data_IF_356956113730
#
_entry.id   IF_356956113730
#
_cell.length_a   1.000
_cell.length_b   1.000
_cell.length_c   1.000
_cell.angle_alpha   90.00
_cell.angle_beta   90.00
_cell.angle_gamma   90.00
#
_symmetry.space_group_name_H-M   'P 1'
#
loop_
_entity.id
_entity.type
_entity.pdbx_description
1 polymer ?
#
# COMPACT_ATOMS: atom_id res chain seq x y z
N UNK A 1 3.01 -70.29 -2.94
CA UNK A 1 3.22 -69.43 -1.69
C UNK A 1 2.41 -68.29 -2.34
N UNK A 2 1.13 -68.12 -2.14
CA UNK A 2 0.26 -66.79 -2.58
C UNK A 2 0.83 -65.85 -1.63
N UNK A 3 1.78 -64.62 -2.35
CA UNK A 3 2.29 -63.46 -1.25
C UNK A 3 0.54 -62.66 -1.26
N UNK A 4 0.59 -62.75 0.34
CA UNK A 4 -0.45 -61.72 0.59
C UNK A 4 0.13 -60.45 0.71
N UNK A 5 -0.81 -59.96 -0.43
CA UNK A 5 0.26 -57.87 -0.15
C UNK A 5 -0.49 -57.95 0.38
N UNK A 6 0.40 -56.82 0.94
CA UNK A 6 0.12 -56.20 2.84
C UNK A 6 -1.42 -54.97 2.39
N UNK A 7 -1.42 -54.80 1.43
CA UNK A 7 -2.32 -53.45 1.18
C UNK A 7 -3.46 -54.32 -0.21
N UNK A 8 -4.88 -54.25 -0.38
CA UNK A 8 -5.35 -54.43 -1.43
C UNK A 8 -6.27 -53.70 -1.99
N UNK A 9 -5.95 -53.20 -3.42
CA UNK A 9 -6.75 -52.05 -4.42
C UNK A 9 -7.78 -52.62 -5.35
N UNK A 10 -7.38 -54.04 -5.36
CA UNK A 10 -8.85 -54.75 -6.52
C UNK A 10 -9.94 -54.58 -6.49
N UNK A 11 -10.50 -53.68 -5.59
CA UNK A 11 -11.99 -52.88 -5.79
C UNK A 11 -11.99 -52.26 -6.79
N UNK A 12 -10.35 -51.61 -7.07
CA UNK A 12 -10.81 -50.46 -8.05
C UNK A 12 -9.91 -51.19 -9.84
N UNK A 13 -9.45 -52.14 -9.78
CA UNK A 13 -9.40 -53.34 -10.96
C UNK A 13 -10.08 -53.16 -12.25
N UNK A 14 -11.66 -52.85 -11.95
CA UNK A 14 -12.50 -52.76 -12.70
C UNK A 14 -13.64 -51.42 -13.24
N UNK A 15 -12.23 -50.08 -13.24
CA UNK A 15 -13.43 -48.98 -13.74
C UNK A 15 -13.22 -49.26 -15.17
N UNK A 16 -14.64 -48.40 -15.85
CA UNK A 16 -14.97 -48.08 -16.93
C UNK A 16 -15.30 -46.71 -17.04
N UNK A 17 -14.25 -46.51 -17.93
CA UNK A 17 -14.25 -44.69 -18.67
C UNK A 17 -14.96 -44.65 -19.77
N UNK A 18 -16.11 -43.86 -20.09
CA UNK A 18 -16.62 -44.04 -21.46
C UNK A 18 -15.69 -42.98 -22.40
N UNK A 19 -15.05 -42.08 -21.81
CA UNK A 19 -14.81 -40.99 -22.21
C UNK A 19 -12.71 -41.23 -22.40
N UNK A 20 -12.26 -42.34 -22.42
CA UNK A 20 -10.86 -42.79 -22.42
C UNK A 20 -10.49 -42.47 -24.15
N UNK A 21 -9.74 -41.83 -23.98
CA UNK A 21 -9.40 -41.95 -25.35
C UNK A 21 -8.07 -42.22 -26.00
N UNK A 22 -7.49 -43.27 -24.92
CA UNK A 22 -6.31 -44.41 -25.36
C UNK A 22 -7.29 -45.30 -26.54
N UNK A 23 -8.64 -45.39 -26.15
CA UNK A 23 -9.11 -46.39 -26.71
C UNK A 23 -9.43 -46.48 -27.65
N UNK A 24 -9.58 -45.63 -28.84
CA UNK A 24 -9.73 -44.96 -30.19
C UNK A 24 -9.30 -45.23 -31.12
N UNK A 25 -9.49 -46.01 -32.07
CA UNK A 25 -8.27 -46.41 -33.10
C UNK A 25 -8.26 -45.11 -33.93
N UNK A 26 -7.06 -44.73 -34.26
CA UNK A 26 -7.06 -43.40 -35.31
C UNK A 26 -7.99 -43.25 -36.79
N UNK A 27 -9.02 -44.56 -36.85
CA UNK A 27 -9.46 -44.08 -37.66
C UNK A 27 -11.18 -44.13 -37.31
N UNK A 28 -11.69 -44.12 -36.19
CA UNK A 28 -12.75 -44.35 -35.83
C UNK A 28 -13.06 -42.07 -35.53
N UNK A 29 -14.11 -41.71 -35.32
CA UNK A 29 -14.35 -40.23 -35.39
C UNK A 29 -14.54 -40.33 -33.50
N UNK A 30 -13.73 -39.47 -32.95
CA UNK A 30 -13.34 -39.81 -31.30
C UNK A 30 -15.19 -39.48 -30.49
N UNK A 31 -15.50 -38.79 -30.98
CA UNK A 31 -16.97 -37.89 -30.34
C UNK A 31 -18.04 -38.75 -30.78
N UNK A 32 -18.12 -39.56 -31.91
CA UNK A 32 -19.00 -40.51 -32.10
C UNK A 32 -19.00 -41.89 -31.58
N UNK A 33 -18.05 -42.04 -31.31
CA UNK A 33 -17.43 -43.71 -30.82
C UNK A 33 -17.85 -42.95 -29.33
N UNK A 34 -17.67 -42.01 -28.27
CA UNK A 34 -17.65 -41.88 -27.03
C UNK A 34 -18.61 -41.89 -26.94
N UNK A 35 -19.86 -41.09 -27.48
CA UNK A 35 -21.54 -41.10 -27.47
C UNK A 35 -21.58 -42.72 -27.76
N UNK A 36 -21.39 -43.32 -28.32
CA UNK A 36 -21.64 -44.93 -28.80
C UNK A 36 -21.53 -45.79 -27.81
N UNK A 37 -20.19 -45.74 -26.91
CA UNK A 37 -19.83 -46.39 -25.18
C UNK A 37 -20.73 -46.15 -24.71
N UNK A 38 -20.83 -44.08 -24.31
CA UNK A 38 -21.84 -44.23 -22.96
C UNK A 38 -22.98 -44.61 -23.71
N UNK A 39 -24.00 -44.75 -24.80
CA UNK A 39 -25.14 -45.35 -24.73
C UNK A 39 -25.10 -47.36 -24.51
N UNK A 40 -24.22 -47.93 -24.90
CA UNK A 40 -24.03 -49.12 -24.81
C UNK A 40 -23.68 -49.09 -22.80
N UNK A 41 -22.94 -48.39 -22.86
CA UNK A 41 -23.02 -48.37 -20.95
C UNK A 41 -24.29 -48.41 -20.35
N UNK A 42 -25.22 -47.41 -20.67
CA UNK A 42 -26.20 -47.18 -19.97
C UNK A 42 -27.23 -48.11 -20.13
N UNK A 43 -27.29 -48.90 -21.71
CA UNK A 43 -28.29 -49.80 -21.88
C UNK A 43 -28.18 -51.61 -21.13
N UNK A 44 -26.56 -51.52 -21.30
CA UNK A 44 -25.89 -52.78 -19.98
C UNK A 44 -26.52 -52.97 -18.63
N UNK A 45 -26.31 -51.34 -18.48
CA UNK A 45 -26.69 -51.06 -16.84
C UNK A 45 -27.95 -51.24 -16.62
N UNK A 46 -29.07 -50.49 -17.70
CA UNK A 46 -30.43 -50.70 -17.97
C UNK A 46 -30.85 -52.25 -17.61
N UNK A 47 -30.18 -53.14 -18.43
CA UNK A 47 -30.62 -54.61 -18.60
C UNK A 47 -30.20 -54.71 -17.24
N UNK A 48 -28.72 -55.08 -16.67
CA UNK A 48 -28.12 -55.51 -15.26
C UNK A 48 -29.35 -55.45 -14.73
N UNK A 49 -29.68 -54.29 -14.32
CA UNK A 49 -30.32 -54.03 -13.02
C UNK A 49 -31.97 -54.36 -13.18
N UNK A 50 -32.29 -54.09 -14.42
CA UNK A 50 -33.93 -55.25 -15.04
C UNK A 50 -34.05 -56.85 -14.36
N UNK A 51 -32.65 -57.10 -14.45
CA UNK A 51 -32.25 -58.80 -14.42
C UNK A 51 -32.35 -58.39 -12.75
N UNK A 52 -31.70 -57.73 -12.05
CA UNK A 52 -31.24 -58.19 -10.63
C UNK A 52 -32.85 -57.91 -9.92
N UNK A 53 -33.98 -57.18 -10.44
CA UNK A 53 -34.94 -56.47 -9.76
C UNK A 53 -35.85 -57.77 -10.28
N UNK A 54 -35.94 -58.32 -11.30
CA UNK A 54 -36.68 -59.73 -11.66
C UNK A 54 -35.93 -60.92 -10.59
N UNK A 55 -35.08 -61.17 -10.72
CA UNK A 55 -34.57 -61.90 -9.80
C UNK A 55 -34.75 -62.09 -8.53
N UNK A 56 -34.40 -60.87 -7.18
CA UNK A 56 -34.99 -60.35 -6.27
C UNK A 56 -36.72 -60.52 -6.06
N UNK A 57 -37.59 -60.38 -7.16
CA UNK A 57 -38.77 -59.91 -6.82
C UNK A 57 -39.33 -61.84 -7.00
N UNK A 58 -38.44 -62.51 -7.99
CA UNK A 58 -38.63 -64.14 -7.90
C UNK A 58 -38.29 -64.82 -6.38
N UNK A 59 -37.11 -64.47 -6.26
CA UNK A 59 -36.67 -64.75 -5.09
C UNK A 59 -37.75 -64.45 -3.81
N UNK A 60 -38.35 -63.42 -3.86
CA UNK A 60 -39.69 -63.25 -3.16
C UNK A 60 -40.39 -64.00 -3.09
N UNK A 61 -40.99 -64.02 -4.23
CA UNK A 61 -42.19 -65.33 -4.25
C UNK A 61 -41.76 -66.90 -4.15
N UNK A 62 -40.71 -67.08 -4.25
CA UNK A 62 -40.08 -68.71 -3.94
C UNK A 62 -39.90 -68.43 -2.40
N UNK A 63 -39.81 -67.52 -1.93
CA UNK A 63 -39.76 -67.24 -0.30
C UNK A 63 -40.74 -67.66 0.35
N UNK A 64 -41.94 -66.71 -0.17
CA UNK A 64 -43.42 -66.80 -0.01
C UNK A 64 -43.76 -68.19 0.41
N UNK A 65 -43.65 -69.13 -1.21
CA UNK A 65 -43.73 -70.46 -1.17
C UNK A 65 -43.28 -71.47 -0.46
N UNK A 66 -41.85 -70.77 -0.07
CA UNK A 66 -41.21 -72.16 1.14
C UNK A 66 -42.08 -71.74 1.86
N UNK A 67 -42.44 -70.83 2.51
CA UNK A 67 -43.12 -70.99 3.97
C UNK A 67 -44.37 -71.29 3.89
N UNK A 68 -45.53 -71.39 2.45
CA UNK A 68 -46.42 -72.02 2.29
C UNK A 68 -46.22 -74.14 1.69
N UNK A 69 -44.94 -74.20 1.37
CA UNK A 69 -44.95 -75.57 1.45
C UNK A 69 -45.21 -76.42 2.24
N UNK A 70 -45.83 -77.65 2.16
CA UNK A 70 -45.78 -78.65 3.54
C UNK A 70 -44.71 -79.86 3.01
N UNK A 71 -44.63 -80.20 1.89
CA UNK A 71 -43.44 -80.98 1.33
C UNK A 71 -41.86 -80.91 1.82
N UNK A 72 -41.61 -81.59 2.25
CA UNK A 72 -40.07 -81.75 2.43
C UNK A 72 -38.98 -81.43 0.90
N UNK A 73 -39.27 -82.54 0.08
CA UNK A 73 -39.05 -82.23 -1.02
C UNK A 73 -39.24 -80.98 -2.13
N UNK A 74 -40.52 -80.51 -2.01
CA UNK A 74 -40.88 -79.26 -2.87
C UNK A 74 -39.75 -78.06 -2.12
N UNK A 75 -39.79 -78.19 -0.65
CA UNK A 75 -38.94 -77.24 0.64
C UNK A 75 -37.43 -77.09 -0.66
N UNK A 76 -37.08 -78.16 -0.45
CA UNK A 76 -35.44 -78.08 -0.81
C UNK A 76 -35.50 -78.11 -2.74
N UNK A 77 -36.00 -77.98 -2.97
CA UNK A 77 -36.20 -77.88 -4.47
C UNK A 77 -36.12 -76.19 -4.51
N UNK A 78 -37.01 -75.94 -3.93
CA UNK A 78 -37.70 -74.02 -3.33
C UNK A 78 -35.97 -73.27 -3.11
N UNK A 79 -35.11 -74.09 -2.06
CA UNK A 79 -34.27 -73.57 -1.42
C UNK A 79 -33.13 -73.50 -2.58
N UNK A 80 -32.77 -74.51 -3.50
CA UNK A 80 -31.70 -74.29 -4.28
C UNK A 80 -32.05 -73.32 -5.02
N UNK A 81 -32.81 -73.17 -5.77
CA UNK A 81 -33.39 -71.93 -6.95
C UNK A 81 -33.27 -70.87 -6.08
N UNK A 82 -33.49 -70.51 -5.11
CA UNK A 82 -33.11 -69.42 -4.26
C UNK A 82 -31.49 -69.33 -4.08
N UNK A 83 -30.94 -70.21 -3.79
CA UNK A 83 -29.46 -70.46 -3.61
C UNK A 83 -28.95 -70.02 -4.79
N UNK A 84 -29.51 -70.75 -5.93
CA UNK A 84 -28.85 -70.19 -7.21
C UNK A 84 -28.92 -68.70 -8.22
N UNK A 85 -29.87 -67.98 -7.78
CA UNK A 85 -30.36 -66.88 -7.75
C UNK A 85 -29.54 -66.06 -7.32
N UNK A 86 -29.17 -66.20 -5.62
CA UNK A 86 -28.62 -65.15 -4.98
C UNK A 86 -26.93 -65.42 -5.39
N UNK A 87 -26.74 -66.64 -5.55
CA UNK A 87 -25.40 -66.88 -6.59
C UNK A 87 -25.12 -65.76 -7.30
N UNK A 88 -25.96 -65.97 -8.45
CA UNK A 88 -26.04 -64.85 -9.79
C UNK A 88 -25.97 -63.26 -9.21
N UNK A 89 -27.17 -63.37 -8.14
CA UNK A 89 -26.68 -61.85 -7.80
C UNK A 89 -25.64 -60.91 -7.46
N UNK A 90 -24.55 -62.07 -6.37
CA UNK A 90 -23.40 -61.64 -5.69
C UNK A 90 -22.39 -61.79 -6.73
N UNK A 91 -22.79 -62.56 -7.95
CA UNK A 91 -21.58 -62.40 -8.98
C UNK A 91 -21.57 -61.16 -9.84
N UNK A 92 -23.14 -60.68 -9.99
CA UNK A 92 -23.35 -58.99 -10.42
C UNK A 92 -22.99 -58.36 -10.19
N UNK A 93 -22.87 -58.55 -8.31
CA UNK A 93 -22.21 -57.70 -7.58
C UNK A 93 -21.25 -57.00 -7.88
N UNK A 94 -20.25 -58.69 -7.39
CA UNK A 94 -18.52 -58.26 -7.89
C UNK A 94 -18.33 -58.17 -8.75
N UNK A 95 -18.82 -58.41 -9.82
CA UNK A 95 -18.28 -57.87 -11.39
C UNK A 95 -18.86 -56.74 -12.05
N UNK A 96 -19.48 -56.31 -10.94
CA UNK A 96 -19.78 -54.63 -11.22
C UNK A 96 -18.73 -53.49 -12.04
N UNK A 97 -18.74 -53.30 -12.93
CA UNK A 97 -17.74 -52.10 -12.97
C UNK A 97 -17.82 -50.86 -12.36
N UNK A 98 -16.78 -50.04 -11.96
CA UNK A 98 -16.99 -48.79 -11.55
C UNK A 98 -16.75 -47.47 -12.33
N UNK A 99 -18.12 -46.98 -12.65
CA UNK A 99 -17.99 -45.98 -13.41
C UNK A 99 -18.51 -44.41 -12.62
N UNK A 100 -18.11 -43.28 -13.11
CA UNK A 100 -18.65 -41.59 -12.83
C UNK A 100 -19.79 -42.14 -11.80
N UNK A 101 -20.82 -42.51 -12.23
CA UNK A 101 -22.18 -42.31 -11.64
C UNK A 101 -22.31 -43.31 -10.48
N UNK A 102 -21.66 -44.30 -10.07
CA UNK A 102 -21.40 -45.34 -8.89
C UNK A 102 -20.04 -45.31 -8.16
N UNK A 103 -19.14 -44.46 -8.62
CA UNK A 103 -17.63 -44.50 -7.93
C UNK A 103 -18.13 -43.09 -6.87
N UNK A 104 -18.65 -42.10 -6.90
CA UNK A 104 -18.95 -41.20 -6.02
C UNK A 104 -20.49 -40.41 -5.82
N UNK A 105 -20.54 -39.53 -4.83
CA UNK A 105 -21.51 -38.86 -4.92
C UNK A 105 -21.36 -37.66 -4.93
N UNK A 106 -22.05 -36.18 -5.14
CA UNK A 106 -21.49 -35.20 -4.91
C UNK A 106 -21.85 -35.01 -3.55
N UNK A 107 -21.30 -34.51 -2.55
CA UNK A 107 -20.90 -34.16 -1.62
C UNK A 107 -21.06 -32.65 -1.32
N UNK A 108 -20.75 -32.09 -2.20
CA UNK A 108 -21.00 -30.59 -1.56
C UNK A 108 -20.59 -29.52 -3.23
N UNK A 109 -21.57 -28.73 -3.56
CA UNK A 109 -21.10 -27.65 -4.63
C UNK A 109 -21.76 -26.35 -4.16
N UNK A 110 -20.21 -25.72 -4.51
CA UNK A 110 -20.19 -24.52 -4.54
C UNK A 110 -19.18 -23.45 -5.15
N UNK A 111 -20.57 -23.06 -5.91
CA UNK A 111 -20.30 -22.34 -6.96
C UNK A 111 -19.92 -20.89 -6.49
N UNK A 112 -19.24 -20.10 -6.88
CA UNK A 112 -19.29 -18.82 -6.15
C UNK A 112 -18.78 -17.62 -7.75
N UNK A 113 -19.83 -17.47 -8.35
CA UNK A 113 -19.28 -16.11 -9.42
C UNK A 113 -19.09 -14.74 -8.64
N UNK A 114 -17.59 -14.59 -8.73
CA UNK A 114 -17.57 -13.78 -8.59
C UNK A 114 -18.38 -12.15 -9.82
N UNK A 115 -19.64 -11.98 -9.36
CA UNK A 115 -20.62 -10.78 -10.10
C UNK A 115 -20.76 -9.41 -9.44
N UNK A 116 -20.34 -8.50 -10.36
CA UNK A 116 -20.36 -7.22 -10.36
C UNK A 116 -21.00 -6.76 -8.73
N UNK A 117 -19.79 -6.67 -7.66
CA UNK A 117 -19.85 -6.35 -6.64
C UNK A 117 -19.27 -4.56 -6.40
N UNK A 118 -18.60 -4.67 -7.52
CA UNK A 118 -18.00 -2.67 -7.52
C UNK A 118 -18.64 -1.82 -7.75
N UNK A 119 -19.67 -1.70 -6.89
CA UNK A 119 -20.65 -0.34 -7.06
C UNK A 119 -19.54 0.68 -7.96
N UNK A 120 -20.57 1.73 -9.03
CA UNK A 120 -19.72 2.65 -9.40
C UNK A 120 -18.48 3.51 -8.73
N UNK A 121 -19.14 3.70 -7.72
CA UNK A 121 -18.06 4.29 -6.50
C UNK A 121 -17.05 3.52 -6.59
N UNK A 122 -16.80 2.23 -6.53
CA UNK A 122 -15.35 1.50 -6.68
C UNK A 122 -14.68 1.45 -7.95
N UNK A 123 -15.53 2.17 -9.34
CA UNK A 123 -14.35 1.77 -10.30
C UNK A 123 -13.83 3.31 -10.84
N UNK A 124 -13.91 4.26 -10.09
CA UNK A 124 -13.12 5.36 -9.95
C UNK A 124 -12.76 5.23 -8.57
N UNK A 125 -11.44 5.02 -8.45
CA UNK A 125 -10.64 5.01 -7.23
C UNK A 125 -11.52 5.42 -5.71
N UNK A 126 -12.24 4.87 -5.07
CA UNK A 126 -13.23 4.78 -3.74
C UNK A 126 -13.52 5.96 -3.50
N UNK A 127 -13.82 7.09 -3.59
CA UNK A 127 -14.13 8.17 -3.12
C UNK A 127 -14.87 7.45 -1.72
N UNK A 128 -14.46 7.09 -1.09
CA UNK A 128 -15.14 7.34 0.46
C UNK A 128 -14.75 8.68 0.72
N UNK A 129 -15.87 9.34 1.12
CA UNK A 129 -16.29 10.63 1.49
C UNK A 129 -14.70 11.12 2.15
N UNK A 130 -13.97 12.07 1.75
CA UNK A 130 -12.87 12.14 2.35
C UNK A 130 -13.01 12.41 3.86
N UNK A 131 -11.60 12.68 4.47
CA UNK A 131 -11.59 12.93 5.56
C UNK A 131 -13.11 13.66 6.11
N UNK A 132 -13.41 13.74 7.25
CA UNK A 132 -14.90 14.64 7.53
C UNK A 132 -13.94 15.70 8.55
N UNK A 133 -12.69 15.56 8.86
CA UNK A 133 -12.02 16.76 9.79
C UNK A 133 -10.56 16.41 8.99
N UNK A 134 -9.98 18.07 8.46
CA UNK A 134 -8.59 18.11 8.16
C UNK A 134 -7.46 17.70 9.06
N UNK A 135 -7.73 16.81 10.49
CA UNK A 135 -6.74 16.71 11.63
C UNK A 135 -6.48 15.09 10.75
N UNK A 136 -7.95 14.47 10.24
CA UNK A 136 -7.85 13.29 9.81
C UNK A 136 -7.53 12.70 9.41
N UNK A 137 -7.38 13.72 7.94
CA UNK A 137 -6.58 14.14 6.36
C UNK A 137 -4.95 13.96 7.05
N UNK A 138 -4.56 14.63 7.60
CA UNK A 138 -3.19 14.74 7.68
C UNK A 138 -2.46 13.23 8.83
N UNK A 139 -3.48 13.24 9.73
CA UNK A 139 -2.85 11.55 10.52
C UNK A 139 -3.22 10.25 9.39
N UNK A 140 -4.08 10.34 8.53
CA UNK A 140 -4.31 9.37 7.47
C UNK A 140 -3.05 9.29 6.70
N UNK A 141 -2.92 10.77 5.81
CA UNK A 141 -1.51 10.21 4.91
C UNK A 141 0.04 10.35 5.82
N UNK A 142 -0.05 10.76 7.34
CA UNK A 142 1.10 9.88 7.67
C UNK A 142 1.23 8.63 8.03
N UNK A 143 0.20 8.13 8.77
CA UNK A 143 0.33 6.52 8.67
C UNK A 143 0.47 5.82 7.52
N UNK A 144 -0.24 6.12 6.58
CA UNK A 144 -0.19 5.89 4.59
C UNK A 144 1.64 5.94 4.37
N UNK A 145 2.09 7.01 4.57
CA UNK A 145 4.01 7.01 4.37
C UNK A 145 4.90 6.41 5.36
N UNK A 146 4.65 6.22 6.52
CA UNK A 146 5.37 5.84 7.36
C UNK A 146 5.27 3.89 7.47
N UNK A 147 4.08 3.42 7.07
CA UNK A 147 3.49 2.13 6.44
C UNK A 147 4.70 1.86 5.54
N UNK A 148 4.35 2.90 4.23
CA UNK A 148 4.82 2.38 2.20
C UNK A 148 6.37 3.15 2.59
N UNK A 149 6.50 3.93 3.09
CA UNK A 149 7.62 4.75 2.37
C UNK A 149 9.02 4.03 1.68
N UNK A 150 9.45 2.88 2.31
CA UNK A 150 10.44 1.85 1.13
C UNK A 150 9.52 1.50 0.33
N UNK A 151 8.18 1.22 -0.32
CA UNK A 151 8.20 1.16 -1.39
C UNK A 151 7.95 1.96 -2.28
N UNK A 152 7.67 3.53 -2.03
CA UNK A 152 7.58 4.53 -2.59
C UNK A 152 8.70 5.38 -3.19
N UNK A 153 9.79 5.07 -2.33
CA UNK A 153 10.87 5.51 -2.29
C UNK A 153 11.99 4.52 -3.71
N UNK A 154 11.37 3.34 -3.40
CA UNK A 154 12.09 2.20 -4.51
C UNK A 154 11.15 2.30 -5.66
N UNK A 155 10.19 2.60 -5.74
CA UNK A 155 9.86 3.29 -7.14
C UNK A 155 10.19 4.56 -7.75
N UNK A 156 10.26 5.50 -7.01
CA UNK A 156 10.77 6.80 -7.47
C UNK A 156 12.13 6.31 -7.70
N UNK A 157 13.12 5.60 -7.55
CA UNK A 157 14.68 5.22 -7.97
C UNK A 157 14.12 4.57 -9.24
N UNK A 158 13.54 3.81 -9.53
CA UNK A 158 13.39 2.77 -10.84
C UNK A 158 13.52 3.72 -11.91
N UNK A 159 14.30 3.63 -12.63
CA UNK A 159 15.16 3.91 -14.34
C UNK A 159 13.98 3.17 -15.56
N UNK A 160 14.34 1.74 -15.30
CA UNK A 160 14.07 0.55 -16.41
C UNK A 160 12.09 0.67 -16.42
N UNK A 161 11.68 0.87 -17.58
CA UNK A 161 10.06 0.90 -17.72
C UNK A 161 9.79 -0.43 -17.80
N UNK A 162 10.65 -1.32 -18.04
CA UNK A 162 10.14 -3.13 -17.72
C UNK A 162 9.68 -3.18 -16.02
N UNK A 163 10.54 -2.52 -15.16
CA UNK A 163 10.50 -2.43 -13.83
C UNK A 163 9.53 -1.86 -13.52
N UNK A 164 9.60 -0.60 -13.73
CA UNK A 164 8.50 0.65 -13.50
C UNK A 164 7.09 -0.53 -13.41
N UNK A 165 6.76 -1.29 -14.68
CA UNK A 165 5.73 -1.96 -14.88
C UNK A 165 4.88 -2.84 -14.26
N UNK A 166 6.39 -3.69 -13.75
CA UNK A 166 6.08 -4.72 -12.65
C UNK A 166 6.34 -4.66 -10.79
N UNK A 167 7.04 -3.11 -10.79
CA UNK A 167 6.55 -2.75 -9.72
C UNK A 167 5.35 -1.96 -9.51
N UNK A 168 4.29 -1.60 -10.31
CA UNK A 168 2.93 -1.25 -10.90
C UNK A 168 1.83 -2.65 -10.60
N UNK A 169 2.37 -3.42 -11.02
CA UNK A 169 1.65 -4.21 -11.28
C UNK A 169 1.50 -4.99 -9.63
N UNK A 170 3.12 -5.26 -8.71
CA UNK A 170 2.98 -6.10 -7.22
C UNK A 170 2.42 -5.12 -6.62
N UNK A 171 2.78 -3.81 -6.70
CA UNK A 171 2.16 -2.44 -5.52
C UNK A 171 1.33 -1.43 -6.23
N UNK A 172 0.29 -2.12 -6.83
CA UNK A 172 -0.78 -1.02 -7.39
C UNK A 172 -1.52 -0.61 -6.61
N UNK A 173 -1.87 -1.12 -5.20
CA UNK A 173 -2.73 -0.77 -4.36
C UNK A 173 -2.60 0.33 -3.37
N UNK A 174 -0.87 0.24 -3.20
CA UNK A 174 0.07 1.31 -3.03
C UNK A 174 0.09 2.76 -3.70
N UNK A 175 1.07 1.93 -4.72
CA UNK A 175 1.67 2.87 -6.06
C UNK A 175 -0.04 4.20 -6.94
N UNK A 176 -0.57 3.63 -6.61
CA UNK A 176 -1.99 4.24 -7.30
C UNK A 176 -2.69 4.41 -6.37
N UNK A 177 -2.85 5.18 -5.27
CA UNK A 177 -3.27 6.02 -4.18
C UNK A 177 -3.44 6.97 -4.17
N UNK A 178 -4.11 8.15 -4.15
CA UNK A 178 -4.13 9.63 -3.88
C UNK A 178 -3.24 9.83 -2.98
N UNK A 179 -2.87 8.93 -1.53
CA UNK A 179 -1.56 9.97 -1.06
C UNK A 179 -0.30 9.50 -1.67
N UNK A 180 -0.36 8.93 -2.43
CA UNK A 180 0.86 8.44 -3.11
C UNK A 180 1.40 9.54 -4.20
N UNK A 181 0.78 9.90 -4.82
CA UNK A 181 0.64 11.37 -5.68
C UNK A 181 0.92 12.08 -4.57
N UNK A 182 0.82 12.66 -3.52
CA UNK A 182 1.13 13.39 -2.68
C UNK A 182 2.19 13.49 -2.18
N UNK A 183 2.65 12.39 -2.09
CA UNK A 183 3.77 12.09 -1.46
C UNK A 183 5.07 11.84 -2.73
N UNK A 184 4.81 11.98 -3.84
CA UNK A 184 5.92 11.97 -5.16
C UNK A 184 5.99 13.54 -5.22
N UNK A 185 4.84 14.28 -5.19
CA UNK A 185 5.26 15.60 -5.44
C UNK A 185 6.14 16.35 -4.48
N UNK A 186 5.81 16.18 -3.11
CA UNK A 186 6.98 16.38 -2.16
C UNK A 186 8.33 16.16 -2.09
N UNK A 187 8.57 14.77 -2.26
CA UNK A 187 9.81 14.28 -2.77
C UNK A 187 10.61 14.89 -3.69
N UNK A 188 9.89 15.40 -5.19
CA UNK A 188 10.18 15.54 -5.80
C UNK A 188 10.77 17.59 -5.66
N UNK A 189 10.14 18.19 -5.16
CA UNK A 189 10.31 19.25 -4.13
C UNK A 189 11.18 19.38 -3.57
N UNK A 190 11.60 18.13 -2.44
CA UNK A 190 12.73 18.08 -1.39
C UNK A 190 14.17 18.00 -2.00
N UNK A 191 13.44 16.95 -3.40
CA UNK A 191 15.10 16.56 -4.14
C UNK A 191 15.47 18.00 -4.57
N UNK A 192 15.27 18.87 -5.56
CA UNK A 192 15.51 20.12 -6.26
C UNK A 192 15.61 20.97 -4.74
N UNK A 193 15.34 21.17 -3.58
CA UNK A 193 15.74 21.48 -2.31
C UNK A 193 16.71 21.52 -2.16
N UNK A 194 17.07 19.96 -1.78
CA UNK A 194 18.57 19.51 -1.11
C UNK A 194 19.65 19.74 -2.48
N UNK A 195 19.27 19.87 -4.00
CA UNK A 195 19.93 20.32 -5.32
C UNK A 195 20.37 18.86 -5.79
N UNK A 196 19.77 18.18 -5.99
CA UNK A 196 19.60 16.52 -6.66
C UNK A 196 18.69 16.68 -7.55
N UNK A 197 18.85 17.30 -8.65
CA UNK A 197 18.31 17.77 -9.94
C UNK A 197 18.56 16.59 -11.05
N UNK A 198 19.31 15.48 -11.09
CA UNK A 198 19.24 14.00 -11.60
C UNK A 198 17.88 13.09 -10.74
N UNK A 199 18.38 13.07 -9.21
CA UNK A 199 16.60 12.46 -9.12
C UNK A 199 15.76 13.39 -9.16
N UNK A 200 15.46 14.26 -8.69
CA UNK A 200 14.90 15.25 -8.94
C UNK A 200 13.47 14.60 -10.20
N UNK A 201 14.53 14.89 -11.71
CA UNK A 201 13.63 14.68 -12.77
C UNK A 201 13.68 13.02 -13.27
N UNK A 202 14.16 11.89 -11.95
CA UNK A 202 13.59 10.77 -11.99
C UNK A 202 12.47 10.43 -11.33
N UNK A 203 12.33 10.76 -10.29
CA UNK A 203 11.36 10.64 -9.92
C UNK A 203 9.94 11.44 -10.22
N UNK A 204 10.15 12.94 -10.63
CA UNK A 204 9.44 13.64 -11.94
C UNK A 204 8.40 12.28 -12.80
N UNK A 205 9.49 12.14 -13.44
CA UNK A 205 9.35 10.85 -14.61
C UNK A 205 8.19 10.02 -13.97
N UNK A 206 8.58 9.17 -13.11
CA UNK A 206 8.17 8.13 -12.45
C UNK A 206 6.46 8.70 -11.75
N UNK A 207 6.54 9.89 -11.30
CA UNK A 207 5.14 10.47 -10.88
C UNK A 207 4.49 10.67 -12.30
N UNK A 208 5.01 11.33 -13.12
CA UNK A 208 3.93 11.67 -14.18
C UNK A 208 3.14 10.22 -14.85
N UNK A 209 3.82 9.18 -14.71
CA UNK A 209 3.83 7.35 -15.22
C UNK A 209 2.38 7.86 -14.44
N UNK A 210 2.21 7.17 -13.05
CA UNK A 210 1.28 7.52 -12.15
C UNK A 210 0.09 8.52 -12.15
N UNK A 211 0.49 9.75 -12.60
CA UNK A 211 -0.77 10.58 -12.96
C UNK A 211 -1.52 10.50 -14.39
N UNK A 212 -0.74 9.77 -15.43
CA UNK A 212 -0.84 9.89 -16.58
C UNK A 212 -2.03 8.70 -16.40
N UNK A 213 -1.34 7.54 -15.54
CA UNK A 213 -2.23 5.99 -15.57
C UNK A 213 -3.84 6.72 -14.70
N UNK A 214 -3.75 7.09 -13.47
CA UNK A 214 -5.09 7.34 -13.11
C UNK A 214 -5.54 9.01 -13.96
N UNK A 215 -4.64 9.38 -14.74
CA UNK A 215 -6.05 10.50 -15.63
C UNK A 215 -6.96 9.19 -16.64
N UNK A 216 -5.80 8.58 -17.35
CA UNK A 216 -6.50 7.58 -18.36
C UNK A 216 -7.68 6.71 -17.81
N UNK A 217 -7.24 6.00 -16.73
CA UNK A 217 -8.23 5.66 -15.82
C UNK A 217 -9.90 6.28 -15.89
N UNK A 218 -9.56 7.24 -15.19
CA UNK A 218 -10.53 8.17 -15.21
C UNK A 218 -11.34 8.45 -16.56
N UNK A 219 -10.47 8.70 -17.76
CA UNK A 219 -11.22 8.88 -18.61
C UNK A 219 -11.94 8.24 -19.29
N UNK A 220 -11.06 6.51 -19.05
CA UNK A 220 -12.09 5.10 -19.86
C UNK A 220 -12.52 4.68 -18.58
N UNK A 221 -13.33 4.91 -17.33
CA UNK A 221 -14.14 5.25 -16.47
C UNK A 221 -13.72 3.62 -15.57
N UNK A 222 -12.36 2.88 -15.72
CA UNK A 222 -11.94 1.98 -15.48
C UNK A 222 -11.00 2.54 -14.29
N UNK A 223 -10.89 1.50 -13.29
CA UNK A 223 -10.10 1.10 -12.30
C UNK A 223 -8.22 1.02 -13.03
N UNK A 224 -7.71 1.82 -11.85
CA UNK A 224 -6.12 2.89 -12.55
C UNK A 224 -5.36 1.45 -12.55
N UNK A 225 -5.29 0.33 -12.13
CA UNK A 225 -5.04 -1.51 -12.32
C UNK A 225 -5.25 -1.76 -13.78
N UNK A 226 -6.66 -1.92 -14.27
CA UNK A 226 -6.45 -2.11 -15.60
C UNK A 226 -5.99 -1.24 -16.49
N UNK A 227 -5.85 -0.25 -16.98
CA UNK A 227 -4.87 0.66 -17.53
C UNK A 227 -3.41 0.83 -17.63
N UNK A 228 -2.57 0.17 -16.33
CA UNK A 228 -1.46 0.14 -16.54
C UNK A 228 -0.82 -0.69 -18.02
N UNK A 229 -1.60 -1.66 -18.51
CA UNK A 229 -1.18 -2.31 -19.71
C UNK A 229 -1.41 -1.52 -20.67
N UNK A 230 -2.59 -1.30 -21.13
CA UNK A 230 -2.74 -0.17 -22.39
C UNK A 230 -2.09 0.66 -21.67
N UNK A 231 -1.74 1.68 -21.43
CA UNK A 231 -0.74 2.95 -21.10
C UNK A 231 0.82 2.32 -21.27
N UNK A 232 1.42 1.41 -20.96
CA UNK A 232 2.67 0.80 -21.36
C UNK A 232 2.63 0.64 -22.87
N UNK A 233 1.43 -0.09 -23.33
CA UNK A 233 1.75 -0.75 -25.02
C UNK A 233 1.72 0.95 -25.80
N UNK A 234 1.19 1.87 -25.22
CA UNK A 234 0.54 3.31 -25.87
C UNK A 234 2.14 4.35 -25.82
N UNK A 235 2.59 4.00 -24.67
CA UNK A 235 3.96 4.90 -24.43
C UNK A 235 5.70 4.36 -25.16
N UNK A 236 5.39 3.39 -25.31
CA UNK A 236 6.63 2.32 -26.01
C UNK A 236 6.20 2.91 -27.53
N UNK A 237 4.81 3.68 -28.26
CA UNK A 237 4.94 3.99 -29.34
C UNK A 237 5.69 5.35 -29.70
N UNK A 238 6.26 6.15 -30.35
CA UNK A 238 7.90 6.87 -30.42
C UNK A 238 7.02 8.64 -30.08
N UNK A 239 5.72 8.53 -30.75
CA UNK A 239 4.72 10.26 -30.32
C UNK A 239 4.01 9.99 -29.38
N UNK A 240 3.70 8.94 -29.14
CA UNK A 240 3.28 9.19 -27.58
C UNK A 240 4.43 9.34 -26.59
N UNK A 241 5.69 8.63 -27.09
CA UNK A 241 6.38 9.07 -25.95
C UNK A 241 7.16 10.59 -26.05
N UNK A 242 7.01 10.81 -27.32
CA UNK A 242 7.33 12.33 -26.96
C UNK A 242 6.64 13.43 -26.30
N UNK A 243 5.08 13.21 -26.85
CA UNK A 243 4.34 14.27 -25.83
C UNK A 243 4.30 13.68 -24.37
N UNK A 244 4.85 12.58 -23.78
CA UNK A 244 5.03 12.26 -22.75
C UNK A 244 6.23 12.78 -22.06
N UNK A 245 7.29 12.49 -22.60
CA UNK A 245 8.69 13.29 -22.60
C UNK A 245 8.11 14.89 -22.14
N UNK A 246 7.55 15.41 -23.24
CA UNK A 246 7.29 16.88 -22.85
C UNK A 246 6.59 17.29 -21.45
N UNK A 247 5.60 16.31 -21.59
CA UNK A 247 4.82 17.02 -20.19
C UNK A 247 5.84 16.31 -18.68
N UNK A 248 6.39 15.97 -18.86
CA UNK A 248 7.54 15.56 -17.64
C UNK A 248 8.35 16.75 -17.38
N UNK A 249 8.59 16.88 -18.62
CA UNK A 249 10.05 18.84 -18.58
C UNK A 249 8.82 19.41 -17.98
N UNK A 250 7.43 19.63 -18.55
CA UNK A 250 6.87 20.85 -17.89
C UNK A 250 6.19 20.73 -16.50
N UNK A 251 6.28 19.45 -15.99
CA UNK A 251 6.04 19.04 -14.26
C UNK A 251 7.52 19.49 -13.87
N UNK A 252 8.63 19.28 -14.27
CA UNK A 252 9.94 19.60 -13.87
C UNK A 252 9.99 21.54 -13.55
N UNK A 253 9.91 21.77 -14.93
CA UNK A 253 9.92 23.32 -14.46
C UNK A 253 8.83 23.58 -13.18
N UNK A 254 7.80 23.61 -13.12
CA UNK A 254 6.98 23.67 -12.71
C UNK A 254 7.55 23.30 -11.11
N UNK A 255 7.85 22.46 -10.70
CA UNK A 255 8.93 21.91 -9.48
C UNK A 255 9.52 22.85 -8.80
N UNK A 256 10.65 23.29 -10.21
CA UNK A 256 11.52 24.42 -9.58
C UNK A 256 11.41 25.50 -10.01
N UNK A 257 10.26 26.32 -10.52
CA UNK A 257 9.45 27.65 -9.98
C UNK A 257 9.10 27.14 -8.42
N UNK A 258 8.34 26.10 -8.17
CA UNK A 258 7.67 26.03 -6.68
C UNK A 258 8.90 26.07 -5.66
N UNK A 259 9.83 25.28 -6.01
CA UNK A 259 11.28 25.45 -5.46
C UNK A 259 11.84 26.30 -4.66
N UNK A 260 12.05 27.53 -5.68
CA UNK A 260 12.11 28.95 -5.84
C UNK A 260 11.03 29.88 -5.34
N UNK A 261 9.83 29.80 -5.05
CA UNK A 261 9.42 30.06 -4.54
C UNK A 261 8.69 29.90 -2.91
N UNK A 262 9.21 28.45 -2.68
CA UNK A 262 9.37 27.88 -1.43
C UNK A 262 10.78 28.28 -0.66
N UNK A 263 11.67 28.54 -1.02
CA UNK A 263 12.75 29.00 -0.56
C UNK A 263 13.01 30.54 -0.24
N UNK A 264 11.95 31.55 -1.27
CA UNK A 264 11.71 32.68 -0.92
C UNK A 264 10.91 32.93 0.25
N UNK A 265 9.76 32.10 0.50
CA UNK A 265 8.82 32.37 1.20
C UNK A 265 9.34 31.77 2.64
N UNK A 266 10.28 30.62 2.57
CA UNK A 266 11.18 30.07 3.95
C UNK A 266 11.94 31.34 4.43
N UNK A 267 13.01 32.09 3.25
CA UNK A 267 13.54 33.34 3.81
C UNK A 267 12.97 34.32 4.37
N UNK A 268 11.77 34.66 3.69
CA UNK A 268 10.63 35.56 4.46
C UNK A 268 10.15 35.57 5.32
N UNK A 269 10.09 34.30 6.00
CA UNK A 269 9.35 33.54 7.23
C UNK A 269 10.28 33.61 8.04
N UNK A 270 11.50 33.62 7.85
CA UNK A 270 12.63 33.86 8.70
C UNK A 270 13.00 34.57 9.08
N UNK A 271 12.87 36.20 8.20
CA UNK A 271 13.26 37.50 8.76
C UNK A 271 12.31 38.12 9.01
N UNK A 272 10.65 37.71 9.29
CA UNK A 272 9.84 37.69 9.76
C UNK A 272 10.20 37.28 11.27
N UNK A 273 10.23 36.24 11.83
CA UNK A 273 10.08 35.32 12.54
C UNK A 273 11.61 36.55 13.57
N UNK A 274 12.98 36.22 13.14
CA UNK A 274 13.86 37.07 13.21
C UNK A 274 13.18 38.69 13.74
N UNK A 275 12.69 39.20 12.93
CA UNK A 275 11.70 40.51 13.42
C UNK A 275 11.05 40.20 14.80
N UNK A 276 10.20 39.29 15.03
CA UNK A 276 9.37 39.25 16.11
C UNK A 276 10.32 38.86 17.35
N UNK A 277 11.22 38.19 17.23
CA UNK A 277 12.33 37.87 18.29
C UNK A 277 13.27 39.15 18.65
N UNK A 278 13.12 40.13 17.73
CA UNK A 278 13.52 41.33 17.86
C UNK A 278 13.22 42.33 18.49
N UNK A 279 11.73 42.26 18.64
CA UNK A 279 10.59 43.50 19.26
C UNK A 279 10.89 43.78 20.95
N UNK A 280 10.99 44.84 21.13
CA UNK A 280 11.30 45.01 22.69
C UNK A 280 10.10 45.15 23.70
N UNK A 281 9.97 45.65 24.80
CA UNK A 281 8.71 45.29 25.58
C UNK A 281 7.82 46.01 25.29
N UNK A 282 8.05 46.97 24.66
CA UNK A 282 6.26 47.78 24.57
C UNK A 282 5.64 47.41 22.66
N UNK A 283 6.83 46.55 21.97
CA UNK A 283 6.19 45.67 20.74
C UNK A 283 6.95 46.77 19.55
N UNK A 284 7.47 47.71 20.12
CA UNK A 284 8.68 47.91 19.08
C UNK A 284 9.78 47.38 18.99
N UNK A 285 10.03 47.64 17.43
CA UNK A 285 11.40 46.96 16.75
C UNK A 285 12.67 48.06 17.46
N UNK A 286 13.39 47.84 18.24
CA UNK A 286 14.77 48.54 18.55
C UNK A 286 15.80 49.30 17.10
N UNK A 287 15.44 48.49 16.56
CA UNK A 287 16.35 49.07 15.60
C UNK A 287 15.73 50.11 14.20
N UNK A 288 14.61 49.24 14.15
CA UNK A 288 13.71 50.33 13.32
C UNK A 288 13.24 51.55 13.77
N UNK A 289 13.32 51.77 15.21
CA UNK A 289 12.96 52.62 16.20
C UNK A 289 14.18 53.91 15.80
N UNK A 290 15.51 52.94 16.38
CA UNK A 290 17.04 53.68 16.02
C UNK A 290 16.87 54.35 14.93
N UNK A 291 16.82 53.82 13.63
CA UNK A 291 16.67 54.35 11.88
C UNK A 291 15.84 55.33 12.50
N UNK A 292 14.76 55.61 12.55
CA UNK A 292 13.54 56.38 12.61
C UNK A 292 14.03 57.37 13.61
N UNK A 293 14.91 57.74 14.04
CA UNK A 293 15.51 59.06 15.25
C UNK A 293 16.08 59.93 14.17
N UNK A 294 15.94 61.51 15.08
CA UNK A 294 16.72 62.49 14.60
C UNK A 294 18.06 61.58 14.52
N UNK A 295 18.98 62.21 13.22
CA UNK A 295 20.70 62.18 13.50
C UNK A 295 21.33 62.61 14.63
N UNK A 296 20.87 63.69 15.11
CA UNK A 296 21.27 63.98 16.31
C UNK A 296 21.03 63.29 17.34
N UNK A 297 20.10 62.53 17.28
CA UNK A 297 20.11 61.57 19.01
C UNK A 297 20.73 59.93 18.52
N UNK A 298 20.63 60.05 16.58
CA UNK A 298 21.37 58.52 16.48
C UNK A 298 22.81 58.55 16.94
N UNK A 299 23.01 59.95 16.73
CA UNK A 299 24.49 60.04 16.79
C UNK A 299 25.31 59.89 18.67
N UNK A 300 23.83 60.25 18.94
CA UNK A 300 24.23 60.28 20.44
C UNK A 300 24.17 59.13 20.84
N UNK A 301 23.19 57.90 20.54
CA UNK A 301 22.86 56.90 20.80
C UNK A 301 24.64 55.87 20.51
N UNK A 302 24.75 56.33 19.33
CA UNK A 302 26.15 55.58 18.54
C UNK A 302 27.73 56.03 19.87
N UNK A 303 27.73 56.95 20.04
CA UNK A 303 28.63 57.76 20.58
C UNK A 303 28.15 57.53 22.21
N UNK A 304 27.26 56.39 22.61
CA UNK A 304 26.65 56.45 24.02
C UNK A 304 26.86 57.19 25.31
N UNK A 305 26.92 58.79 24.27
CA UNK A 305 26.76 59.91 25.27
C UNK A 305 25.69 60.97 25.48
N UNK A 306 25.39 60.03 26.98
CA UNK A 306 23.74 61.07 27.52
C UNK A 306 23.91 62.46 27.32
N UNK A 307 25.01 62.84 27.15
CA UNK A 307 24.99 64.84 27.32
C UNK A 307 24.46 65.15 26.04
N UNK A 308 25.21 64.28 25.06
CA UNK A 308 24.81 64.78 23.41
C UNK A 308 23.41 64.62 23.27
N UNK A 309 22.91 63.45 24.04
CA UNK A 309 21.40 62.86 23.75
C UNK A 309 20.39 64.22 24.52
N UNK A 310 20.65 64.87 25.85
CA UNK A 310 19.99 65.83 26.39
C UNK A 310 20.23 66.74 25.38
N UNK A 311 21.49 67.28 24.86
CA UNK A 311 21.91 68.54 24.04
C UNK A 311 20.49 68.32 22.99
N UNK A 312 20.54 66.91 22.30
CA UNK A 312 19.47 66.94 21.40
C UNK A 312 18.24 67.30 21.49
N UNK A 313 17.63 66.47 22.75
CA UNK A 313 15.91 66.37 22.86
C UNK A 313 15.94 67.98 23.42
N UNK A 314 16.96 68.78 24.03
CA UNK A 314 16.68 70.41 24.09
C UNK A 314 16.34 71.26 22.84
N UNK A 315 17.41 70.60 21.94
CA UNK A 315 16.97 71.37 20.92
C UNK A 315 15.80 71.12 20.00
N UNK A 316 14.96 70.42 20.38
CA UNK A 316 13.88 70.05 19.82
C UNK A 316 12.85 70.36 20.71
N UNK A 317 11.39 70.41 20.11
CA UNK A 317 10.17 70.94 20.97
C UNK A 317 10.08 69.51 22.29
N UNK A 318 9.76 69.99 22.70
CA UNK A 318 9.14 69.44 24.09
C UNK A 318 8.20 67.93 23.94
N UNK A 319 7.11 68.46 23.05
CA UNK A 319 6.34 66.87 22.24
C UNK A 319 6.47 66.27 21.59
N UNK A 320 8.04 66.35 20.56
CA UNK A 320 8.74 65.70 19.53
C UNK A 320 9.60 64.65 20.33
N UNK A 321 10.05 65.47 21.40
CA UNK A 321 11.23 64.77 22.32
C UNK A 321 10.65 63.67 23.19
N UNK A 322 9.36 64.12 23.51
CA UNK A 322 8.39 62.65 24.39
C UNK A 322 8.67 62.07 23.71
N UNK A 323 8.15 62.31 22.23
CA UNK A 323 7.37 60.70 21.30
C UNK A 323 8.38 60.27 21.33
N UNK A 324 9.70 60.39 21.04
CA UNK A 324 10.94 60.04 20.33
C UNK A 324 11.41 58.86 21.87
N UNK A 325 11.38 59.72 23.14
CA UNK A 325 12.02 58.84 23.72
C UNK A 325 11.07 58.07 24.67
N UNK A 326 9.74 57.83 24.36
CA UNK A 326 8.63 56.90 24.55
C UNK A 326 8.92 55.74 23.77
N UNK A 327 9.23 56.03 22.87
CA UNK A 327 9.73 55.16 21.51
C UNK A 327 10.52 54.30 21.74
N UNK A 328 11.72 55.09 22.59
CA UNK A 328 12.87 54.34 23.10
C UNK A 328 13.02 53.66 23.90
N UNK A 329 11.93 53.90 24.98
CA UNK A 329 11.68 53.00 25.94
C UNK A 329 10.85 52.19 25.74
N UNK A 330 9.84 51.79 24.58
CA UNK A 330 9.06 50.96 24.43
C UNK A 330 9.38 49.75 23.60
N UNK A 331 10.45 50.09 23.17
CA UNK A 331 11.55 49.37 22.03
C UNK A 331 12.77 48.64 22.88
N UNK A 332 12.82 49.25 23.83
CA UNK A 332 13.61 48.61 24.81
C UNK A 332 15.76 49.23 24.13
N UNK A 333 15.46 50.26 23.66
CA UNK A 333 16.67 50.97 23.40
C UNK A 333 17.21 51.76 24.13
N UNK A 334 16.72 52.45 24.72
CA UNK A 334 16.88 53.11 26.30
C UNK A 334 15.80 52.63 27.77
N UNK A 335 16.85 52.13 28.78
CA UNK A 335 15.84 51.83 29.99
C UNK A 335 16.25 52.82 31.00
N UNK A 336 15.07 53.66 31.17
CA UNK A 336 14.99 54.77 32.54
C UNK A 336 15.12 53.67 33.98
N UNK A 337 15.92 54.15 34.73
CA UNK A 337 16.02 53.75 35.90
C UNK A 337 15.37 54.24 36.95
N UNK A 338 13.56 54.04 36.60
CA UNK A 338 12.61 54.46 37.66
C UNK A 338 12.59 52.93 38.26
N UNK A 339 12.62 51.45 37.58
CA UNK A 339 12.49 50.44 38.37
C UNK A 339 13.49 49.95 38.73
N UNK A 340 14.58 49.97 39.53
CA UNK A 340 15.46 49.50 39.82
C UNK A 340 14.73 49.17 41.50
N UNK A 341 14.68 47.64 41.07
CA UNK A 341 14.58 47.08 42.37
C UNK A 341 15.70 47.29 43.51
N UNK A 342 15.28 48.00 45.03
CA UNK A 342 16.18 48.09 45.98
C UNK A 342 17.46 46.78 46.05
N UNK A 343 18.57 47.56 46.03
CA UNK A 343 19.59 46.03 46.39
C UNK A 343 19.38 46.32 48.09
N UNK A 344 18.64 45.30 48.81
CA UNK A 344 19.42 44.64 50.07
C UNK A 344 20.38 44.04 50.27
N UNK A 345 21.54 44.35 50.56
CA UNK A 345 23.01 43.86 50.90
C UNK A 345 22.68 42.21 50.95
N UNK A 346 23.78 41.84 50.45
CA UNK A 346 25.22 41.01 51.58
C UNK A 346 26.11 40.17 50.41
N UNK A 347 27.56 40.76 50.73
CA UNK A 347 28.63 39.93 50.34
C UNK A 347 29.18 39.67 49.28
N UNK A 348 30.50 39.73 49.32
CA UNK A 348 31.27 39.49 48.60
C UNK A 348 32.01 39.11 47.86
N UNK A 349 32.83 39.80 47.08
CA UNK A 349 34.26 39.52 46.76
C UNK A 349 34.42 38.08 45.59
N UNK A 350 34.82 38.32 44.53
CA UNK A 350 36.14 38.72 43.96
C UNK A 350 36.42 38.74 42.53
N UNK A 351 37.34 39.86 42.18
CA UNK A 351 37.84 40.71 41.04
C UNK A 351 39.08 39.31 40.89
N UNK A 352 38.66 38.82 39.70
CA UNK A 352 40.10 38.62 38.71
C UNK A 352 39.85 38.15 37.48
N UNK A 353 39.92 38.56 36.30
CA UNK A 353 40.60 38.39 34.92
C UNK A 353 41.46 37.18 34.74
N UNK A 354 41.13 37.00 33.38
CA UNK A 354 42.07 37.05 32.12
C UNK A 354 41.27 36.68 31.36
N UNK A 355 41.88 37.15 29.80
CA UNK A 355 41.73 36.46 28.58
C UNK A 355 42.40 35.77 27.77
N UNK A 356 41.65 35.35 27.06
CA UNK A 356 43.25 34.96 25.86
C UNK A 356 43.63 33.35 25.64
N UNK A 357 43.79 32.74 24.76
CA UNK A 357 44.32 32.00 23.78
C UNK A 357 44.98 30.54 24.46
N UNK A 358 44.07 30.04 22.98
CA UNK A 358 44.97 28.78 22.26
C UNK A 358 46.47 28.36 22.26
N UNK A 359 47.02 27.43 22.51
CA UNK A 359 47.15 26.19 21.30
C UNK A 359 47.45 24.83 21.87
N UNK A 360 47.06 24.06 21.03
CA UNK A 360 47.21 22.62 21.05
C UNK A 360 48.48 21.76 21.18
N UNK A 361 48.58 20.46 21.36
CA UNK A 361 48.85 19.28 21.07
C UNK A 361 49.18 18.29 22.00
N UNK A 362 49.27 17.02 21.80
CA UNK A 362 49.82 15.38 21.89
C UNK A 362 48.99 15.15 23.57
N UNK A 363 49.60 13.61 23.47
CA UNK A 363 49.57 12.42 22.77
C UNK A 363 49.43 11.07 24.34
N UNK A 364 48.55 10.14 23.42
CA UNK A 364 48.61 8.60 24.04
C UNK A 364 48.40 8.96 25.41
N UNK A 365 47.76 7.90 26.43
CA UNK A 365 47.51 5.76 25.65
C UNK A 365 47.09 5.60 26.25
N UNK A 366 46.30 4.49 26.28
CA UNK A 366 45.08 3.18 27.09
C UNK A 366 46.19 2.86 27.98
N UNK A 367 45.26 1.88 29.26
CA UNK A 367 44.83 0.52 28.41
C UNK A 367 43.64 -0.03 28.88
N UNK A 368 42.75 -0.42 28.58
CA UNK A 368 41.88 -1.96 29.36
C UNK A 368 42.66 -2.44 30.50
N UNK A 369 41.96 -3.43 31.60
CA UNK A 369 41.85 -4.57 30.91
C UNK A 369 40.95 -5.69 31.33
N UNK A 370 40.75 -6.34 30.45
CA UNK A 370 39.74 -7.66 29.97
C UNK A 370 39.62 -8.43 31.99
N UNK A 371 38.32 -9.53 31.88
CA UNK A 371 38.03 -10.47 30.63
C UNK A 371 36.81 -11.28 31.56
N UNK A 372 36.62 -12.47 30.92
CA UNK A 372 36.17 -13.59 31.35
C UNK A 372 34.91 -13.61 31.49
N UNK A 373 33.70 -13.89 30.66
CA UNK A 373 32.94 -14.88 30.41
C UNK A 373 32.37 -15.62 29.19
#
# INVERSE_FOLDING_TARGET
MAGHKPFDYSKWDNIEISDDEEDCHPNIDKASWFRMKHRSRVEREDQEEAEKKALVAENETDAKRLKEASDIAEKREIKERIMERSERLEYMERNKKWNVDNICQTASEHTIVSGRGADGSELVGGLKMGPTSEKEAVMSYAQFVEKHEEALEDFLQTVDPDETKKKIHERGDVLLHEHAQSYFLLSCLEDEMNGYPEKMRRAARNSQILSHITELATSMRRHPRDVVLPFFSRIAEPSYKAGFDQAVEGFVERIQKRAVDKRKEMEKDQVELSKEERVGPGGLDPVEVFESLPKSMQEAFEAKDTQMLQVALEAMPIQEAKHHMDRCEASGLWVSNKDAPDDDDDDDDDNSTAAAGSPAAEDSTHPDPAADA
#
